data_IF_861459006628
#
_entry.id   IF_861459006628
#
_cell.length_a   1.000
_cell.length_b   1.000
_cell.length_c   1.000
_cell.angle_alpha   90.00
_cell.angle_beta   90.00
_cell.angle_gamma   90.00
#
_symmetry.space_group_name_H-M   'P 1'
#
loop_
_entity.id
_entity.type
_entity.pdbx_description
1 polymer ?
#
# COMPACT_ATOMS: atom_id res chain seq x y z
N UNK A 1 -18.83 28.12 -1.69
CA UNK A 1 -19.14 26.70 -2.06
C UNK A 1 -17.66 26.14 -1.82
N UNK A 2 -16.21 26.77 -1.90
CA UNK A 2 -14.75 26.50 -1.64
C UNK A 2 -14.53 25.50 -0.49
N UNK A 3 -14.77 25.55 0.42
CA UNK A 3 -14.45 24.94 1.86
C UNK A 3 -14.88 23.46 1.95
N UNK A 4 -16.06 23.18 0.90
CA UNK A 4 -16.49 21.73 0.97
C UNK A 4 -15.76 20.64 0.14
N UNK A 5 -14.83 20.82 -0.72
CA UNK A 5 -14.15 20.30 -1.55
C UNK A 5 -12.59 20.26 -0.98
N UNK A 6 -12.08 21.07 0.07
CA UNK A 6 -11.27 20.91 0.51
C UNK A 6 -11.24 20.04 1.39
N UNK A 7 -12.07 20.21 2.11
CA UNK A 7 -12.50 19.16 3.44
C UNK A 7 -12.54 17.58 2.94
N UNK A 8 -13.00 17.71 1.79
CA UNK A 8 -12.83 16.08 0.89
C UNK A 8 -12.06 15.11 0.53
N UNK A 9 -11.01 16.49 0.13
CA UNK A 9 -9.65 16.04 -0.84
C UNK A 9 -8.68 15.88 0.32
N UNK A 10 -8.82 16.45 1.60
CA UNK A 10 -7.76 16.04 2.97
C UNK A 10 -8.08 15.14 3.42
N UNK A 11 -9.70 14.48 3.50
CA UNK A 11 -9.85 13.34 4.10
C UNK A 11 -9.43 12.32 3.18
N UNK A 12 -9.52 12.26 1.84
CA UNK A 12 -9.12 11.70 0.57
C UNK A 12 -7.88 10.78 1.07
N UNK A 13 -6.84 11.99 1.20
CA UNK A 13 -5.68 11.96 0.80
C UNK A 13 -5.05 11.00 2.25
N UNK A 14 -5.88 11.53 3.44
CA UNK A 14 -5.63 10.81 4.51
C UNK A 14 -5.72 9.61 4.83
N UNK A 15 -6.76 9.00 4.06
CA UNK A 15 -7.45 7.61 3.71
C UNK A 15 -6.72 7.11 3.06
N UNK A 16 -5.83 7.54 1.64
CA UNK A 16 -4.93 6.86 1.22
C UNK A 16 -3.40 6.41 1.51
N UNK A 17 -2.99 7.68 2.54
CA UNK A 17 -1.80 7.78 3.03
C UNK A 17 -1.94 6.67 4.08
N UNK A 18 -2.91 6.27 5.00
CA UNK A 18 -3.35 5.27 5.75
C UNK A 18 -3.35 3.85 5.77
N UNK A 19 -3.72 3.63 3.92
CA UNK A 19 -3.41 2.86 3.11
C UNK A 19 -2.47 2.44 2.76
N UNK A 20 -1.65 3.27 2.18
CA UNK A 20 -0.51 2.95 2.20
C UNK A 20 0.53 2.83 3.54
N UNK A 21 0.57 3.24 4.48
CA UNK A 21 1.09 2.60 5.85
C UNK A 21 0.73 1.38 5.99
N UNK A 22 -0.53 1.10 5.51
CA UNK A 22 -0.87 -0.21 5.60
C UNK A 22 -0.27 -1.41 5.10
N UNK A 23 -0.18 -1.23 3.84
CA UNK A 23 0.55 -1.94 2.58
C UNK A 23 2.13 -2.20 2.79
N UNK A 24 2.82 -1.05 3.68
CA UNK A 24 3.97 -1.20 3.40
C UNK A 24 4.23 -1.60 4.95
N UNK A 25 3.35 -1.50 6.19
CA UNK A 25 3.48 -2.86 6.79
C UNK A 25 3.00 -4.21 6.85
N UNK A 26 2.39 -4.54 6.02
CA UNK A 26 1.92 -5.89 5.17
C UNK A 26 3.38 -6.37 5.03
N UNK A 27 3.89 -5.70 3.42
CA UNK A 27 4.89 -6.13 3.04
C UNK A 27 6.37 -6.15 4.33
N UNK A 28 6.58 -5.20 4.90
CA UNK A 28 7.86 -5.78 5.81
C UNK A 28 7.26 -7.27 6.36
N UNK A 29 6.01 -7.25 7.24
CA UNK A 29 5.94 -8.52 7.51
C UNK A 29 6.04 -9.79 6.37
N UNK A 30 5.32 -9.74 5.56
CA UNK A 30 5.43 -10.56 4.23
C UNK A 30 6.68 -10.73 4.05
N UNK A 31 7.55 -9.55 3.79
CA UNK A 31 8.99 -9.59 3.52
C UNK A 31 10.04 -10.94 4.68
N UNK A 32 9.84 -10.44 5.72
CA UNK A 32 10.32 -11.42 7.38
C UNK A 32 9.92 -12.46 6.98
N UNK A 33 8.82 -13.24 6.69
CA UNK A 33 8.28 -14.25 6.85
C UNK A 33 8.79 -15.24 5.89
N UNK A 34 9.10 -14.22 4.21
CA UNK A 34 10.02 -15.11 3.09
C UNK A 34 11.04 -15.69 3.46
N UNK A 35 11.99 -15.11 4.37
CA UNK A 35 13.50 -15.10 4.59
C UNK A 35 13.17 -16.43 5.77
N UNK A 36 12.00 -16.55 7.01
CA UNK A 36 12.15 -17.47 7.76
C UNK A 36 11.37 -18.62 7.08
N UNK A 37 10.57 -18.70 5.67
CA UNK A 37 9.71 -19.92 5.36
C UNK A 37 11.05 -20.54 4.01
N UNK A 38 12.11 -20.30 4.27
CA UNK A 38 13.35 -20.99 3.03
C UNK A 38 12.87 -22.19 3.42
N UNK A 39 12.85 -23.78 4.55
CA UNK A 39 12.59 -24.74 4.45
C UNK A 39 10.82 -25.48 3.61
N UNK A 40 10.19 -24.04 3.17
CA UNK A 40 9.21 -24.86 2.98
C UNK A 40 8.82 -24.09 1.37
N UNK A 41 9.42 -24.48 0.02
CA UNK A 41 9.20 -23.46 -1.29
C UNK A 41 7.50 -23.67 -1.65
N UNK A 42 6.50 -24.34 -1.29
CA UNK A 42 5.40 -24.11 -1.40
C UNK A 42 4.77 -22.84 -1.00
N UNK A 43 4.87 -22.78 0.32
CA UNK A 43 4.75 -21.62 1.20
C UNK A 43 5.40 -20.16 0.75
N UNK A 44 6.48 -20.52 0.33
CA UNK A 44 7.13 -19.26 0.03
C UNK A 44 6.59 -18.64 -1.06
N UNK A 45 6.09 -19.88 -2.07
CA UNK A 45 5.34 -19.47 -3.33
C UNK A 45 4.16 -18.32 -3.36
N UNK A 46 3.60 -18.73 -2.42
CA UNK A 46 2.29 -17.84 -2.00
C UNK A 46 2.84 -16.78 -0.94
N UNK A 47 4.05 -17.02 -0.20
CA UNK A 47 4.31 -15.71 0.10
C UNK A 47 4.92 -14.94 -1.26
N UNK A 48 5.76 -14.87 -1.79
CA UNK A 48 5.61 -14.17 -2.98
C UNK A 48 4.94 -13.57 -3.46
N UNK A 49 3.86 -14.21 -3.50
CA UNK A 49 2.69 -13.91 -4.99
C UNK A 49 1.71 -12.76 -3.54
N UNK A 50 1.78 -13.12 -2.37
CA UNK A 50 1.27 -12.14 -1.37
C UNK A 50 2.01 -11.04 -1.67
N UNK A 51 3.07 -11.01 -1.81
CA UNK A 51 4.10 -9.65 -1.66
C UNK A 51 3.88 -9.04 -3.11
N UNK A 52 4.46 -9.81 -4.03
CA UNK A 52 4.03 -9.21 -5.09
C UNK A 52 2.33 -7.92 -5.15
N UNK A 53 1.58 -8.89 -4.98
CA UNK A 53 0.64 -8.00 -4.93
C UNK A 53 0.37 -7.20 -4.05
N UNK A 54 0.69 -7.19 -3.09
CA UNK A 54 0.97 -5.83 -2.07
C UNK A 54 1.76 -4.72 -2.73
N UNK A 55 2.84 -5.01 -3.72
CA UNK A 55 3.39 -4.20 -3.73
C UNK A 55 3.35 -3.09 -4.88
N UNK A 56 2.17 -4.32 -6.13
CA UNK A 56 1.09 -3.74 -6.80
C UNK A 56 -0.25 -2.66 -6.38
N UNK A 57 -0.29 -3.14 -5.21
CA UNK A 57 -1.07 -1.91 -4.45
C UNK A 57 -0.40 -0.89 -4.42
N UNK A 58 0.56 -0.85 -3.30
CA UNK A 58 1.07 -0.24 -2.52
C UNK A 58 1.34 1.26 -4.23
N UNK A 59 2.17 0.56 -4.81
CA UNK A 59 2.53 1.07 -6.02
C UNK A 59 1.25 2.24 -6.75
N UNK A 60 -0.39 1.92 -6.97
CA UNK A 60 -1.45 2.00 -7.43
C UNK A 60 -1.57 3.35 -6.08
N UNK A 61 -1.55 3.34 -4.92
CA UNK A 61 -2.16 4.18 -3.73
C UNK A 61 -1.16 5.21 -4.16
N UNK A 62 0.05 5.04 -4.10
CA UNK A 62 1.44 6.00 -4.25
C UNK A 62 1.00 7.13 -5.29
N UNK A 63 0.61 6.19 -6.90
CA UNK A 63 0.60 7.02 -7.53
C UNK A 63 -0.99 8.05 -7.73
N UNK A 64 -2.03 7.64 -6.79
CA UNK A 64 -2.99 7.86 -6.31
C UNK A 64 -3.04 9.08 -5.98
N UNK A 65 -1.80 9.31 -4.63
CA UNK A 65 -1.69 10.10 -3.96
C UNK A 65 -1.14 11.10 -4.56
N UNK A 66 -0.20 10.85 -5.63
CA UNK A 66 0.54 11.90 -5.98
C UNK A 66 -0.22 12.61 -7.65
N UNK A 67 -0.81 11.87 -8.08
CA UNK A 67 -2.47 12.73 -8.28
C UNK A 67 -2.99 13.23 -7.44
N UNK A 68 -3.21 13.37 -6.50
CA UNK A 68 -4.07 14.30 -5.80
C UNK A 68 -3.13 15.33 -5.65
N UNK A 69 -1.81 15.31 -4.78
CA UNK A 69 -1.16 16.61 -4.32
C UNK A 69 -0.59 17.20 -5.79
N UNK A 70 -0.75 16.94 -7.01
CA UNK A 70 -0.05 17.59 -8.12
C UNK A 70 -1.43 18.34 -8.38
N UNK A 71 -2.64 18.11 -7.95
CA UNK A 71 -4.36 18.98 -8.28
C UNK A 71 -4.56 20.03 -7.56
N UNK A 72 -4.26 19.31 -6.15
CA UNK A 72 -4.08 20.42 -5.03
C UNK A 72 -3.42 21.44 -4.99
#
# INVERSE_FOLDING_TARGET
>A
MERNVKETVEETVGTVSLKIARLESELRLLSEKLQLSSAYPDYQAKLALQEASARFQLNRMLEVRDQFMRVC
#
